data_IF_175636463005
#
_entry.id   IF_175636463005
#
_cell.length_a   1.000
_cell.length_b   1.000
_cell.length_c   1.000
_cell.angle_alpha   90.00
_cell.angle_beta   90.00
_cell.angle_gamma   90.00
#
_symmetry.space_group_name_H-M   'P 1'
#
loop_
_entity.id
_entity.type
_entity.pdbx_description
1 polymer ?
#
# COMPACT_ATOMS: atom_id res chain seq x y z
N UNK A 1 7.57 -19.69 -8.10
CA UNK A 1 7.98 -18.75 -7.80
C UNK A 1 6.92 -17.99 -7.62
N UNK A 2 7.25 -17.32 -6.59
CA UNK A 2 5.74 -16.52 -5.91
C UNK A 2 6.07 -15.07 -6.23
N UNK A 3 5.22 -14.25 -7.24
CA UNK A 3 5.36 -13.16 -7.71
C UNK A 3 4.07 -12.24 -8.40
N UNK A 4 2.61 -12.91 -7.87
CA UNK A 4 1.53 -12.18 -8.12
C UNK A 4 1.05 -11.03 -7.20
N UNK A 5 0.70 -10.28 -7.12
CA UNK A 5 0.87 -9.11 -6.37
C UNK A 5 -0.25 -9.63 -5.00
N UNK A 6 -1.28 -10.48 -5.40
CA UNK A 6 -1.46 -11.40 -3.62
C UNK A 6 -0.40 -11.48 -2.96
N UNK A 7 0.86 -12.58 -3.55
CA UNK A 7 2.11 -12.84 -3.10
C UNK A 7 2.92 -11.94 -2.26
N UNK A 8 2.87 -10.85 -3.43
CA UNK A 8 3.18 -9.38 -2.69
C UNK A 8 3.17 -8.51 -1.36
N UNK A 9 1.71 -8.38 -1.85
CA UNK A 9 0.52 -7.74 -0.17
C UNK A 9 0.81 -9.02 0.74
N UNK A 10 1.43 -10.20 0.82
CA UNK A 10 1.54 -11.05 1.70
C UNK A 10 2.87 -10.77 2.66
N UNK A 11 3.30 -10.56 1.74
CA UNK A 11 4.74 -10.69 1.98
C UNK A 11 5.16 -8.96 2.52
N UNK A 12 4.21 -8.36 2.63
CA UNK A 12 4.11 -6.71 3.10
C UNK A 12 5.02 -5.92 2.73
N UNK A 13 5.21 -6.50 0.84
CA UNK A 13 6.09 -5.45 0.19
C UNK A 13 5.53 -4.28 -0.67
N UNK A 14 4.02 -4.68 -0.93
CA UNK A 14 3.02 -3.81 -1.87
C UNK A 14 2.48 -3.10 -0.77
N UNK A 15 1.28 -1.67 -0.98
CA UNK A 15 0.83 -0.93 -0.06
C UNK A 15 -0.83 -1.77 -0.32
N UNK A 16 -1.17 -2.09 -1.93
CA UNK A 16 -2.55 -2.05 -2.07
C UNK A 16 -2.37 -2.60 -3.50
N UNK A 17 -3.51 -3.45 -4.00
CA UNK A 17 -3.72 -3.44 -5.32
C UNK A 17 -4.78 -3.05 -5.89
N UNK A 18 -4.68 -2.72 -6.84
CA UNK A 18 -5.18 -1.58 -7.95
C UNK A 18 -6.09 -3.01 -9.13
N UNK A 19 -7.28 -3.09 -8.69
CA UNK A 19 -8.20 -4.11 -9.54
C UNK A 19 -8.23 -3.28 -10.73
N UNK A 20 -7.93 -4.51 -12.36
CA UNK A 20 -8.33 -4.30 -13.51
C UNK A 20 -9.47 -4.46 -14.11
N UNK A 21 -10.08 -3.69 -15.33
CA UNK A 21 -10.98 -3.32 -16.11
C UNK A 21 -11.54 -5.06 -15.74
N UNK A 22 -12.78 -5.37 -15.77
CA UNK A 22 -13.36 -7.01 -16.65
C UNK A 22 -12.47 -7.32 -17.53
N UNK A 23 -12.21 -8.60 -17.84
CA UNK A 23 -11.24 -9.20 -19.06
C UNK A 23 -9.64 -8.87 -19.21
N UNK A 24 -9.07 -7.87 -17.92
CA UNK A 24 -7.71 -6.84 -17.79
C UNK A 24 -7.48 -5.95 -18.20
N UNK A 25 -6.81 -4.90 -18.05
CA UNK A 25 -6.36 -3.33 -17.83
C UNK A 25 -6.17 -3.33 -19.58
N UNK A 26 -6.26 -3.46 -20.40
CA UNK A 26 -6.27 -3.28 -21.60
C UNK A 26 -7.47 -3.26 -22.35
N UNK A 27 -8.76 -3.93 -21.60
CA UNK A 27 -9.79 -4.10 -22.21
C UNK A 27 -10.41 -2.96 -21.72
N UNK A 28 -10.12 -2.03 -21.07
CA UNK A 28 -10.97 -0.70 -20.71
C UNK A 28 -9.28 0.09 -19.94
N UNK A 29 -8.63 0.78 -20.77
CA UNK A 29 -7.72 1.56 -20.11
C UNK A 29 -7.91 2.76 -19.16
N UNK A 30 -8.83 3.38 -19.64
CA UNK A 30 -9.77 4.60 -19.15
C UNK A 30 -10.22 4.18 -17.97
N UNK A 31 -11.24 3.50 -17.55
CA UNK A 31 -11.65 2.85 -16.16
C UNK A 31 -10.25 2.67 -14.97
N UNK A 32 -9.28 1.89 -15.99
CA UNK A 32 -8.06 1.46 -15.03
C UNK A 32 -7.21 2.37 -14.73
N UNK A 33 -7.42 3.55 -15.73
CA UNK A 33 -6.60 4.81 -15.28
C UNK A 33 -7.08 5.50 -14.31
N UNK A 34 -8.60 5.38 -14.33
CA UNK A 34 -9.27 6.28 -13.28
C UNK A 34 -9.15 5.43 -11.84
N UNK A 35 -8.71 4.31 -11.96
CA UNK A 35 -8.20 3.54 -10.16
C UNK A 35 -7.00 3.91 -9.74
N UNK A 36 -5.80 3.90 -10.76
CA UNK A 36 -4.77 4.42 -10.70
C UNK A 36 -5.09 5.79 -9.73
N UNK A 37 -5.28 7.17 -10.77
CA UNK A 37 -5.62 8.05 -10.40
C UNK A 37 -6.26 7.79 -8.87
N UNK A 38 -7.28 7.74 -8.71
CA UNK A 38 -7.77 7.72 -7.15
C UNK A 38 -7.03 7.01 -6.25
N UNK A 39 -6.53 6.14 -6.36
CA UNK A 39 -5.74 5.04 -5.80
C UNK A 39 -4.45 6.29 -5.14
N UNK A 40 -3.93 7.23 -6.12
CA UNK A 40 -2.29 7.69 -6.06
C UNK A 40 -2.99 9.33 -5.15
N UNK A 41 -4.18 9.37 -5.39
CA UNK A 41 -4.65 10.96 -5.04
C UNK A 41 -5.01 10.41 -3.46
N UNK A 42 -5.77 9.47 -3.11
CA UNK A 42 -5.63 9.34 -1.84
C UNK A 42 -4.51 8.67 -0.89
N UNK A 43 -3.51 8.01 -1.57
CA UNK A 43 -2.39 7.86 -1.18
C UNK A 43 -1.28 9.04 -0.39
N UNK A 44 -1.64 9.65 -1.84
CA UNK A 44 -1.20 11.27 -1.48
C UNK A 44 -1.44 12.19 -0.77
N UNK A 45 -3.06 12.28 -0.72
CA UNK A 45 -3.42 13.16 0.97
C UNK A 45 -3.12 13.19 2.02
N UNK A 46 -2.92 11.31 2.11
CA UNK A 46 -2.54 10.89 3.70
C UNK A 46 -1.26 11.51 4.11
N UNK A 47 0.45 11.06 2.82
CA UNK A 47 1.29 11.14 2.84
C UNK A 47 1.40 12.74 2.79
N UNK A 48 1.23 13.92 2.46
CA UNK A 48 0.93 15.15 2.54
C UNK A 48 0.82 15.55 3.75
N UNK A 49 -0.37 14.93 4.47
CA UNK A 49 -1.06 15.15 6.24
C UNK A 49 0.49 14.85 6.93
N UNK A 50 1.43 13.86 6.61
CA UNK A 50 2.34 13.78 7.67
C UNK A 50 3.49 14.81 7.54
N UNK A 51 4.11 14.81 8.83
CA UNK A 51 5.37 15.06 9.04
C UNK A 51 6.78 14.59 8.19
N UNK A 52 7.52 15.69 7.41
CA UNK A 52 8.74 14.87 6.75
C UNK A 52 9.61 13.90 7.43
N UNK A 53 10.05 13.98 8.71
CA UNK A 53 10.68 13.82 9.13
C UNK A 53 9.94 11.90 9.67
N UNK A 54 9.08 12.12 9.75
CA UNK A 54 7.96 11.07 10.00
C UNK A 54 7.85 9.98 8.59
N UNK A 55 8.02 10.95 7.42
CA UNK A 55 8.14 10.06 6.06
C UNK A 55 8.93 9.64 6.14
N UNK A 56 10.47 10.16 6.54
CA UNK A 56 11.89 10.04 6.14
C UNK A 56 12.12 8.62 7.36
N UNK A 57 11.84 8.65 8.45
CA UNK A 57 11.80 7.58 9.11
C UNK A 57 10.70 6.22 8.84
N UNK A 58 9.72 6.28 8.20
CA UNK A 58 8.88 5.11 7.77
C UNK A 58 9.32 4.60 6.50
N UNK A 59 9.99 5.36 5.83
CA UNK A 59 10.76 4.88 4.28
C UNK A 59 11.32 4.19 4.49
N UNK A 60 12.93 4.01 5.50
CA UNK A 60 13.84 3.70 6.15
C UNK A 60 13.02 2.72 6.25
N UNK A 61 11.92 2.43 7.20
CA UNK A 61 11.68 1.37 8.27
C UNK A 61 11.12 0.26 7.11
N UNK A 62 10.27 0.50 6.18
CA UNK A 62 9.66 -0.03 4.79
C UNK A 62 11.20 -0.83 4.37
N UNK A 63 12.05 -0.14 4.30
CA UNK A 63 12.67 -0.55 2.62
C UNK A 63 13.72 -1.85 3.68
N UNK A 64 13.83 -1.19 4.83
CA UNK A 64 15.09 -2.09 5.50
C UNK A 64 14.32 -3.49 6.14
N UNK A 65 13.00 -3.16 6.65
CA UNK A 65 12.31 -4.13 6.93
C UNK A 65 11.81 -5.70 5.85
N UNK A 66 11.93 -5.25 4.75
CA UNK A 66 12.12 -6.17 3.20
C UNK A 66 13.14 -7.10 3.54
N UNK A 67 12.62 -8.20 3.99
CA UNK A 67 13.63 -9.45 4.32
C UNK A 67 13.10 -10.41 5.54
N UNK A 68 13.00 -11.83 5.46
CA UNK A 68 13.20 -12.45 6.80
C UNK A 68 14.23 -13.02 7.14
N UNK A 69 14.96 -12.69 8.40
CA UNK A 69 15.55 -13.47 9.43
C UNK A 69 14.39 -14.35 10.54
N UNK A 70 14.66 -16.03 10.80
CA UNK A 70 13.94 -16.44 11.42
C UNK A 70 13.74 -15.79 12.53
N UNK A 71 12.38 -15.62 12.77
CA UNK A 71 11.73 -15.29 14.02
C UNK A 71 10.71 -13.54 13.64
N UNK A 72 11.18 -12.77 12.44
CA UNK A 72 10.39 -11.50 12.64
C UNK A 72 9.12 -11.75 12.13
N UNK A 73 7.95 -12.02 12.89
CA UNK A 73 6.35 -12.09 12.82
C UNK A 73 6.42 -10.12 12.65
N UNK A 74 5.72 -9.86 11.77
CA UNK A 74 4.83 -8.39 11.35
C UNK A 74 5.58 -7.26 11.58
N UNK A 75 6.94 -6.94 11.22
CA UNK A 75 7.53 -5.75 10.88
C UNK A 75 6.96 -4.77 10.49
N UNK A 76 5.78 -5.14 9.22
CA UNK A 76 5.25 -4.24 8.98
C UNK A 76 4.24 -3.24 9.21
N UNK A 77 3.44 -3.95 10.56
CA UNK A 77 2.24 -3.61 10.96
C UNK A 77 2.17 -2.47 11.74
N UNK A 78 3.48 -1.88 12.35
CA UNK A 78 3.74 -0.23 12.62
C UNK A 78 3.90 1.03 11.40
N UNK A 79 3.86 -0.04 10.54
CA UNK A 79 4.33 0.81 8.93
C UNK A 79 2.56 1.60 8.45
N UNK A 80 1.64 0.93 8.58
CA UNK A 80 0.56 0.94 9.17
C UNK A 80 -0.55 2.04 8.79
N UNK A 81 0.83 2.07 10.57
CA UNK A 81 0.11 3.38 11.28
C UNK A 81 0.56 5.08 10.45
N UNK A 82 1.09 4.89 9.27
CA UNK A 82 1.03 5.95 8.52
C UNK A 82 0.12 6.27 7.67
N UNK A 83 -0.81 5.15 7.46
CA UNK A 83 -2.28 5.02 7.04
C UNK A 83 -3.21 4.91 7.67
N UNK A 84 -2.83 5.08 9.26
CA UNK A 84 -4.21 4.44 10.21
C UNK A 84 -5.03 5.50 10.67
N UNK A 85 -5.36 6.68 10.15
CA UNK A 85 -6.17 7.53 10.29
C UNK A 85 -7.15 7.92 9.38
N UNK A 86 -7.23 6.90 8.56
CA UNK A 86 -8.59 7.51 7.46
C UNK A 86 -9.22 6.00 7.36
N UNK A 87 -10.33 5.88 7.90
CA UNK A 87 -11.08 4.68 8.04
C UNK A 87 -11.64 4.36 9.47
N UNK A 88 -12.13 4.53 10.22
CA UNK A 88 -12.65 3.92 11.58
C UNK A 88 -14.14 4.68 11.44
N UNK A 89 -14.78 4.82 10.92
CA UNK A 89 -16.00 5.60 10.66
C UNK A 89 -17.07 5.45 9.47
N UNK A 90 -17.17 3.99 9.28
CA UNK A 90 -18.41 3.73 8.23
C UNK A 90 -18.91 1.84 9.06
N UNK A 91 -19.02 1.56 9.88
CA UNK A 91 -20.23 0.62 10.03
C UNK A 91 -21.09 0.98 11.02
N UNK A 92 -22.05 1.54 10.24
CA UNK A 92 -23.51 1.69 11.10
C UNK A 92 -24.48 0.59 10.31
#
# INVERSE_FOLDING_TARGET
>A
MKITARDLKRFGIIHDIIAEAPGGAHTDPAFTAALIKQTIVRDLEVLCSKDPDTLVRYRIKKIRGIGSFEGSSNWWEPLLQVFGKVDREQSY
#
